data_IF_774973430649
#
_entry.id   IF_774973430649
#
_cell.length_a   1.000
_cell.length_b   1.000
_cell.length_c   1.000
_cell.angle_alpha   90.00
_cell.angle_beta   90.00
_cell.angle_gamma   90.00
#
_symmetry.space_group_name_H-M   'P 1'
#
loop_
_entity.id
_entity.type
_entity.pdbx_description
1 polymer ?
#
# COMPACT_ATOMS: atom_id res chain seq x y z
N UNK A 1 -5.45 -8.21 12.89
CA UNK A 1 -4.58 -7.79 13.24
C UNK A 1 -3.50 -9.16 13.14
N UNK A 2 -4.07 -10.78 13.57
CA UNK A 2 -2.79 -11.68 14.08
C UNK A 2 -2.70 -12.09 12.50
N UNK A 3 -3.23 -12.01 11.36
CA UNK A 3 -2.92 -12.23 10.10
C UNK A 3 -1.76 -11.56 9.52
N UNK A 4 -1.45 -9.85 9.85
CA UNK A 4 -0.25 -9.23 10.01
C UNK A 4 0.68 -9.95 10.46
N UNK A 5 0.41 -10.54 12.30
CA UNK A 5 1.89 -10.58 12.70
C UNK A 5 2.30 -11.96 11.85
N UNK A 6 1.55 -13.23 11.98
CA UNK A 6 1.81 -14.50 11.18
C UNK A 6 2.60 -14.68 10.23
N UNK A 7 2.18 -13.41 8.94
CA UNK A 7 2.49 -13.02 7.57
C UNK A 7 3.95 -12.28 7.70
N UNK A 8 4.26 -11.43 8.69
CA UNK A 8 5.29 -9.97 8.24
C UNK A 8 6.19 -10.25 9.98
N UNK A 9 5.61 -11.48 11.05
CA UNK A 9 6.66 -11.18 12.46
C UNK A 9 7.95 -11.67 12.04
N UNK A 10 8.55 -11.86 11.02
CA UNK A 10 9.76 -12.59 10.79
C UNK A 10 11.25 -11.45 9.68
N UNK A 11 9.92 -10.00 9.48
CA UNK A 11 10.06 -9.45 8.44
C UNK A 11 11.21 -8.12 9.32
N UNK A 12 12.64 -8.16 8.38
CA UNK A 12 13.42 -6.71 9.26
C UNK A 12 12.81 -5.50 9.57
N UNK A 13 12.19 -5.51 9.32
CA UNK A 13 11.50 -4.18 9.82
C UNK A 13 10.05 -3.97 10.30
N UNK A 14 9.66 -5.24 10.60
CA UNK A 14 8.57 -5.34 11.59
C UNK A 14 8.40 -5.15 12.75
N UNK A 15 9.38 -5.08 13.85
CA UNK A 15 9.29 -4.82 15.09
C UNK A 15 8.75 -2.96 15.12
N UNK A 16 9.94 -2.65 13.84
CA UNK A 16 10.02 -1.18 14.34
C UNK A 16 8.98 -0.69 14.05
N UNK A 17 7.72 -0.71 12.93
CA UNK A 17 6.45 -0.31 12.80
C UNK A 17 5.48 -1.08 13.37
N UNK A 18 5.14 -2.43 13.97
CA UNK A 18 4.86 -3.28 14.07
C UNK A 18 3.20 -2.13 15.33
N UNK A 19 3.89 -1.66 16.49
CA UNK A 19 3.11 -1.06 17.18
C UNK A 19 2.62 0.55 16.59
N UNK A 20 3.26 1.25 15.81
CA UNK A 20 2.18 2.06 16.16
C UNK A 20 1.08 1.79 14.59
N UNK A 21 0.99 0.67 13.64
CA UNK A 21 0.06 0.01 12.93
C UNK A 21 -0.76 -0.65 13.91
N UNK A 22 0.04 -1.20 14.54
CA UNK A 22 -1.12 -1.73 15.64
C UNK A 22 -2.34 -0.61 16.25
N UNK A 23 -1.51 0.61 16.90
CA UNK A 23 -2.47 1.38 16.94
C UNK A 23 -3.80 2.11 16.62
N UNK A 24 -2.67 2.48 15.46
CA UNK A 24 -3.75 2.85 13.82
C UNK A 24 -4.90 2.04 14.03
N UNK A 25 -4.48 0.54 13.68
CA UNK A 25 -5.90 -0.51 13.62
C UNK A 25 -7.08 -0.23 14.15
N UNK A 26 -6.48 -0.16 15.76
CA UNK A 26 -7.45 -0.51 16.78
C UNK A 26 -8.19 0.75 17.16
N UNK A 27 -7.33 2.10 16.98
CA UNK A 27 -8.16 3.21 17.39
C UNK A 27 -8.72 3.79 15.96
N UNK A 28 -8.25 3.18 14.80
CA UNK A 28 -9.48 4.31 13.81
C UNK A 28 -10.19 3.06 12.76
N UNK A 29 -9.77 2.11 13.19
CA UNK A 29 -10.70 0.36 12.35
C UNK A 29 -12.39 0.91 13.07
N UNK A 30 -13.00 1.09 11.65
CA UNK A 30 -14.60 0.95 12.50
C UNK A 30 -15.43 -0.14 12.97
N UNK A 31 -15.79 0.31 14.07
CA UNK A 31 -16.70 -0.66 14.84
C UNK A 31 -17.65 -0.91 14.29
N UNK A 32 -18.19 -2.51 14.12
CA UNK A 32 -19.92 -2.20 14.18
C UNK A 32 -20.97 -1.70 14.43
N UNK A 33 -20.77 -1.03 15.34
CA UNK A 33 -21.52 0.37 16.16
C UNK A 33 -21.13 1.74 16.25
N UNK A 34 -20.07 2.22 15.42
CA UNK A 34 -19.61 2.97 14.96
C UNK A 34 -20.64 3.91 13.77
N UNK A 35 -21.71 4.51 14.24
CA UNK A 35 -22.35 5.12 13.40
C UNK A 35 -21.70 6.37 12.45
N UNK A 36 -20.56 6.85 12.45
CA UNK A 36 -19.81 7.67 12.25
C UNK A 36 -18.69 7.54 10.87
N UNK A 37 -17.38 6.59 11.16
CA UNK A 37 -16.37 6.10 11.04
C UNK A 37 -17.03 4.73 9.78
N UNK A 38 -16.37 5.87 8.10
CA UNK A 38 -16.18 5.25 7.10
C UNK A 38 -14.98 4.60 7.20
N UNK A 39 -15.31 3.48 5.98
CA UNK A 39 -13.52 2.76 5.41
C UNK A 39 -12.98 3.50 5.06
N UNK A 40 -13.77 4.76 4.36
CA UNK A 40 -12.62 5.85 3.61
C UNK A 40 -11.75 6.52 4.81
N UNK A 41 -12.11 6.77 5.84
CA UNK A 41 -11.32 7.86 6.85
C UNK A 41 -10.20 7.09 7.12
N UNK A 42 -10.62 5.48 7.55
CA UNK A 42 -9.47 4.60 7.99
C UNK A 42 -8.38 4.50 7.02
N UNK A 43 -8.97 4.15 5.45
CA UNK A 43 -8.15 4.18 4.34
C UNK A 43 -7.12 5.56 4.31
N UNK A 44 -7.78 5.80 4.40
CA UNK A 44 -6.85 7.96 4.49
C UNK A 44 -6.07 8.12 5.37
N UNK A 45 -6.55 7.31 6.91
CA UNK A 45 -5.11 7.68 7.71
C UNK A 45 -4.56 6.61 7.79
N UNK A 46 -4.61 5.65 7.44
CA UNK A 46 -3.25 4.64 6.91
C UNK A 46 -2.44 4.89 5.78
N UNK A 47 -3.05 5.39 4.58
CA UNK A 47 -2.67 6.04 3.89
C UNK A 47 -1.47 7.92 4.13
N UNK A 48 -2.09 8.12 4.92
CA UNK A 48 -1.19 9.23 6.21
C UNK A 48 -0.21 8.89 6.83
N UNK A 49 -0.22 7.60 7.23
CA UNK A 49 0.57 7.00 8.51
C UNK A 49 1.75 6.94 7.41
N UNK A 50 1.26 6.00 6.41
CA UNK A 50 2.50 5.51 5.56
C UNK A 50 3.28 6.24 4.36
N UNK A 51 2.45 7.26 4.35
CA UNK A 51 3.06 9.06 3.37
C UNK A 51 3.96 9.42 4.46
N UNK A 52 3.76 9.69 5.90
CA UNK A 52 4.36 9.90 7.03
C UNK A 52 6.11 9.01 6.93
N UNK A 53 5.67 8.04 7.24
CA UNK A 53 6.50 6.76 7.62
C UNK A 53 7.78 6.40 6.17
N UNK A 54 7.30 6.91 5.17
CA UNK A 54 7.58 6.66 3.74
C UNK A 54 8.68 8.33 3.49
N UNK A 55 8.37 8.97 4.03
CA UNK A 55 8.39 10.74 3.33
C UNK A 55 7.90 10.93 1.99
N UNK A 56 6.98 10.06 1.70
CA UNK A 56 6.17 10.10 0.10
C UNK A 56 5.21 11.49 0.26
N UNK A 57 5.05 12.42 -0.80
CA UNK A 57 4.08 13.61 -1.35
C UNK A 57 2.49 12.91 -0.91
N UNK A 58 1.72 13.10 -0.49
CA UNK A 58 0.44 13.11 -0.23
C UNK A 58 -0.48 13.49 -1.25
N UNK A 59 -1.02 12.52 -2.20
CA UNK A 59 -1.82 12.73 -3.00
C UNK A 59 -2.65 13.83 -3.16
N UNK A 60 -2.92 14.54 -3.70
CA UNK A 60 -4.04 15.50 -3.65
C UNK A 60 -5.55 15.09 -3.71
N UNK A 61 -6.06 15.56 -2.58
CA UNK A 61 -7.89 15.23 -2.28
C UNK A 61 -8.68 16.24 -2.95
N UNK A 62 -9.17 15.85 -3.88
CA UNK A 62 -10.26 16.68 -4.10
C UNK A 62 -11.81 16.26 -4.17
N UNK A 63 -12.75 16.56 -3.93
CA UNK A 63 -14.19 16.70 -3.72
C UNK A 63 -14.31 17.20 -5.19
N UNK A 64 -13.89 17.81 -5.99
CA UNK A 64 -14.07 18.41 -7.58
C UNK A 64 -14.36 16.83 -8.41
N UNK A 65 -15.00 17.42 -9.25
CA UNK A 65 -15.17 16.10 -11.06
C UNK A 65 -13.81 16.38 -11.42
N UNK A 66 -13.55 15.37 -11.30
CA UNK A 66 -11.82 15.27 -12.15
C UNK A 66 -12.09 14.95 -13.68
N UNK A 67 -11.27 15.65 -14.38
CA UNK A 67 -11.19 15.11 -15.73
C UNK A 67 -10.44 13.98 -16.39
N UNK A 68 -10.79 13.33 -16.77
CA UNK A 68 -9.77 11.93 -16.64
C UNK A 68 -9.04 11.47 -17.76
N UNK A 69 -9.87 12.92 -19.12
CA UNK A 69 -9.05 12.80 -20.22
C UNK A 69 -7.85 12.59 -20.56
N UNK A 70 -7.16 12.35 -19.63
CA UNK A 70 -5.40 12.61 -19.73
C UNK A 70 -4.96 11.62 -18.84
N UNK A 71 -5.67 10.89 -17.62
CA UNK A 71 -5.20 10.32 -16.34
C UNK A 71 -5.64 8.94 -15.86
N UNK A 72 -5.18 8.22 -15.83
CA UNK A 72 -5.73 6.65 -15.67
C UNK A 72 -6.31 6.79 -14.37
N UNK A 73 -8.00 6.61 -14.37
CA UNK A 73 -8.53 6.26 -13.54
C UNK A 73 -8.84 4.78 -13.05
N UNK A 74 -8.14 4.81 -12.07
CA UNK A 74 -8.12 3.28 -11.02
C UNK A 74 -8.98 3.04 -10.43
N UNK A 75 -10.18 3.56 -10.41
CA UNK A 75 -12.03 3.47 -9.97
C UNK A 75 -12.59 2.51 -10.22
N UNK A 76 -12.01 2.23 -11.82
CA UNK A 76 -12.42 1.05 -12.50
C UNK A 76 -12.24 -0.34 -12.11
N UNK A 77 -12.60 -1.61 -11.58
CA UNK A 77 -13.28 -2.82 -11.18
C UNK A 77 -11.76 -3.06 -11.96
N UNK A 78 -11.56 -2.90 -13.40
CA UNK A 78 -10.77 -3.97 -14.21
C UNK A 78 -9.36 -3.15 -14.13
N UNK A 79 -9.07 -1.85 -13.83
CA UNK A 79 -8.14 -1.00 -13.97
C UNK A 79 -6.85 -1.51 -13.39
N UNK A 80 -7.09 -2.12 -12.37
CA UNK A 80 -5.63 -3.32 -11.50
C UNK A 80 -5.43 -4.09 -11.78
N UNK A 81 -6.56 -4.78 -12.70
CA UNK A 81 -6.45 -6.16 -12.74
C UNK A 81 -6.38 -6.46 -14.18
N UNK A 82 -6.10 -5.85 -15.29
CA UNK A 82 -5.47 -5.80 -16.31
C UNK A 82 -4.31 -6.04 -17.01
N UNK A 83 -3.86 -6.68 -17.70
CA UNK A 83 -2.22 -7.03 -17.93
C UNK A 83 -1.16 -5.71 -17.97
N UNK A 84 -1.85 -4.97 -17.30
CA UNK A 84 -0.71 -3.94 -18.00
C UNK A 84 0.50 -3.73 -16.68
N UNK A 85 0.29 -3.93 -15.87
CA UNK A 85 1.14 -3.31 -14.46
C UNK A 85 2.42 -3.91 -14.22
N UNK A 86 3.55 -4.05 -14.77
CA UNK A 86 5.04 -4.27 -14.29
C UNK A 86 5.33 -4.53 -13.01
N UNK A 87 5.56 -5.34 -12.15
CA UNK A 87 6.36 -5.47 -10.50
C UNK A 87 7.52 -5.80 -10.62
N UNK A 88 8.51 -4.80 -10.68
CA UNK A 88 9.87 -4.96 -10.22
C UNK A 88 10.00 -5.77 -9.13
N UNK A 89 10.95 -7.02 -9.12
CA UNK A 89 10.90 -7.87 -7.90
C UNK A 89 12.08 -7.11 -6.80
N UNK A 90 11.41 -7.54 -5.94
CA UNK A 90 12.53 -7.16 -4.16
C UNK A 90 12.39 -8.64 -3.99
N UNK A 91 13.21 -8.43 -2.64
CA UNK A 91 13.19 -10.22 -1.97
C UNK A 91 11.99 -9.86 -0.93
N UNK A 92 11.58 -10.75 -0.86
CA UNK A 92 10.55 -11.04 0.37
C UNK A 92 11.01 -12.05 1.34
N UNK A 93 9.66 -12.16 1.86
CA UNK A 93 10.23 -13.13 3.18
C UNK A 93 9.75 -14.72 2.71
N UNK A 94 9.29 -14.63 1.96
CA UNK A 94 9.48 -16.28 2.03
C UNK A 94 9.90 -16.78 0.35
N UNK A 95 10.36 -15.94 -0.06
CA UNK A 95 11.04 -16.55 -1.72
C UNK A 95 11.50 -17.86 -1.65
N UNK A 96 11.84 -18.33 -0.50
CA UNK A 96 12.35 -19.78 -0.45
C UNK A 96 11.41 -20.79 -0.66
N UNK A 97 10.44 -20.66 -0.62
CA UNK A 97 9.24 -21.02 -0.54
C UNK A 97 7.72 -20.84 -1.55
N UNK A 98 8.08 -19.81 -2.22
CA UNK A 98 7.30 -19.18 -2.90
C UNK A 98 8.02 -18.50 -3.97
N UNK A 99 7.15 -18.62 -5.01
CA UNK A 99 8.07 -17.39 -6.43
C UNK A 99 7.66 -15.94 -5.89
N UNK A 100 8.02 -15.28 -6.62
CA UNK A 100 7.63 -13.78 -6.35
C UNK A 100 6.55 -13.36 -6.84
N UNK A 101 5.72 -12.40 -5.74
CA UNK A 101 4.38 -12.01 -5.95
C UNK A 101 4.27 -10.51 -6.10
N UNK A 102 3.94 -10.17 -7.19
CA UNK A 102 4.08 -8.59 -7.43
C UNK A 102 2.47 -8.22 -7.19
N UNK A 103 2.56 -6.69 -6.53
CA UNK A 103 1.43 -6.14 -6.51
C UNK A 103 0.89 -6.25 -5.05
N UNK A 104 1.44 -7.05 -4.02
CA UNK A 104 1.54 -6.81 -2.88
C UNK A 104 0.76 -5.93 -2.37
N UNK A 105 0.77 -5.43 -0.94
CA UNK A 105 0.45 -4.48 -0.05
C UNK A 105 1.91 -3.59 0.20
N UNK A 106 1.62 -2.09 -0.10
CA UNK A 106 3.02 -1.54 0.41
C UNK A 106 3.69 -1.69 1.62
N UNK A 107 2.70 -2.25 2.89
CA UNK A 107 2.87 -3.05 3.86
C UNK A 107 4.14 -4.18 3.66
N UNK A 108 4.09 -4.92 2.89
CA UNK A 108 5.02 -6.04 2.33
C UNK A 108 6.24 -5.30 2.23
N UNK A 109 6.72 -4.45 1.28
CA UNK A 109 7.58 -3.44 0.80
C UNK A 109 8.55 -2.45 2.11
N UNK A 110 7.75 -2.30 2.96
CA UNK A 110 7.82 -1.43 4.38
C UNK A 110 8.35 -2.42 5.24
N UNK A 111 7.43 -3.63 5.18
CA UNK A 111 8.17 -4.45 6.35
C UNK A 111 9.72 -5.04 6.12
N UNK A 112 10.10 -5.09 4.44
CA UNK A 112 11.58 -6.00 3.71
C UNK A 112 12.17 -5.19 3.65
N UNK A 113 11.65 -4.20 2.88
CA UNK A 113 12.97 -2.69 2.70
C UNK A 113 13.53 -1.71 3.63
N UNK A 114 12.44 -1.25 4.44
CA UNK A 114 12.04 0.01 5.11
C UNK A 114 11.90 1.36 4.48
N UNK A 115 11.58 2.33 5.38
CA UNK A 115 11.08 3.37 4.38
C UNK A 115 11.97 3.92 3.40
N UNK A 116 13.22 4.28 3.74
CA UNK A 116 14.11 5.09 2.78
C UNK A 116 14.06 3.86 1.90
N UNK A 117 14.65 2.55 1.59
CA UNK A 117 14.63 1.97 0.37
C UNK A 117 13.51 1.97 -0.40
N UNK A 118 12.31 1.89 0.24
CA UNK A 118 11.51 1.65 -0.41
C UNK A 118 10.63 2.97 -1.13
N UNK A 119 11.08 4.30 -0.24
CA UNK A 119 10.91 5.55 -0.85
C UNK A 119 11.73 5.77 -2.20
N UNK A 120 12.76 5.43 -2.14
CA UNK A 120 13.81 5.51 -3.52
C UNK A 120 13.65 4.36 -4.39
N UNK A 121 13.15 3.42 -4.16
CA UNK A 121 12.12 2.67 -4.95
C UNK A 121 11.01 2.13 -5.36
N UNK A 122 10.58 3.45 -5.13
CA UNK A 122 9.00 3.46 -5.36
C UNK A 122 8.14 3.28 -6.51
N UNK A 123 9.23 4.51 -7.59
CA UNK A 123 8.51 4.87 -8.99
C UNK A 123 9.34 3.46 -9.81
N UNK A 124 10.18 2.66 -9.40
CA UNK A 124 11.13 1.58 -10.06
C UNK A 124 9.96 0.70 -9.78
N UNK A 125 9.22 0.30 -8.34
CA UNK A 125 8.65 -1.03 -8.12
C UNK A 125 7.30 -1.43 -8.72
N UNK A 126 6.50 -0.24 -9.25
CA UNK A 126 5.39 -0.29 -10.49
C UNK A 126 5.32 0.54 -11.61
N UNK A 127 5.58 -0.41 -13.21
CA UNK A 127 5.71 0.10 -13.91
C UNK A 127 4.10 0.32 -14.59
N UNK A 128 4.01 1.27 -14.84
CA UNK A 128 2.96 1.87 -15.97
C UNK A 128 2.76 0.90 -17.23
N UNK A 129 1.04 0.22 -17.40
CA UNK A 129 1.25 -0.39 -18.64
C UNK A 129 2.07 0.61 -20.36
N UNK A 130 2.79 0.00 -20.69
CA UNK A 130 3.01 0.92 -21.85
C UNK A 130 1.34 1.01 -22.74
N UNK A 131 1.15 1.92 -23.27
CA UNK A 131 -0.06 2.13 -24.23
C UNK A 131 0.63 1.38 -25.49
N UNK A 132 -0.38 0.13 -25.87
CA UNK A 132 -0.11 0.06 -27.03
C UNK A 132 -0.89 0.38 -28.13
N UNK A 133 -0.27 1.38 -28.60
CA UNK A 133 -0.95 1.80 -29.66
C UNK A 133 -1.62 0.59 -31.00
#
# INVERSE_FOLDING_TARGET
WRSIQTAYGAAPFYEHFAPELEALWHEHLPRVNDDVRRLSDWSLTALQWMATTCQWQMPNLSDAPIDFQDQLDLRERNALRGNAWTFNRYTQLYEDRQPFLGGLSALDALFILGPHELKGRLGELVQQPQQVD
#
